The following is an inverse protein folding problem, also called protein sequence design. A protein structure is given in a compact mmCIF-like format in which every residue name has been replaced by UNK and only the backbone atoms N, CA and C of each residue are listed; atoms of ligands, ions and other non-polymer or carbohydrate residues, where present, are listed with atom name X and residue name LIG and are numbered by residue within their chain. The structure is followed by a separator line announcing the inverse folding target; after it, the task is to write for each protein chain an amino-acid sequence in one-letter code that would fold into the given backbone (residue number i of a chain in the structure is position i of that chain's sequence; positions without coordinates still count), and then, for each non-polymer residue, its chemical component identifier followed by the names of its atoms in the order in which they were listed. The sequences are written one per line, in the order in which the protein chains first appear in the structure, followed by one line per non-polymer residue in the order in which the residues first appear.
data_IF_847299197718
#
_entry.id   IF_847299197718
#
_cell.length_a   1.000
_cell.length_b   1.000
_cell.length_c   1.000
_cell.angle_alpha   90.00
_cell.angle_beta   90.00
_cell.angle_gamma   90.00
#
_symmetry.space_group_name_H-M   'P 1'
#
loop_
_entity.id
_entity.type
_entity.pdbx_description
1 polymer ?
#
# COMPACT_ATOMS: atom_id res chain seq x y z
N UNK A 1 10.18 10.50 52.62
CA UNK A 1 9.90 11.30 51.07
C UNK A 1 9.28 12.30 51.53
N UNK A 2 9.51 13.44 51.46
CA UNK A 2 8.59 14.85 51.76
C UNK A 2 7.75 15.33 51.48
N UNK A 3 6.86 15.88 51.54
CA UNK A 3 5.70 16.23 50.48
C UNK A 3 6.08 17.21 49.19
N UNK A 4 7.50 17.75 49.98
CA UNK A 4 7.91 18.78 48.74
C UNK A 4 8.71 18.34 47.83
N UNK A 5 9.43 17.17 48.10
CA UNK A 5 9.88 16.82 46.63
C UNK A 5 9.37 16.32 45.71
N UNK A 6 7.85 15.54 46.47
CA UNK A 6 6.88 14.79 45.48
C UNK A 6 6.39 16.09 44.49
N UNK A 7 5.59 17.14 45.43
CA UNK A 7 5.74 18.38 44.74
C UNK A 7 6.34 18.83 43.46
N UNK A 8 7.78 18.76 44.09
CA UNK A 8 9.05 19.25 42.90
C UNK A 8 9.09 18.19 41.75
N UNK A 9 8.89 17.04 41.85
CA UNK A 9 8.85 16.31 41.18
C UNK A 9 7.62 15.64 39.84
N UNK A 10 6.25 16.08 40.63
CA UNK A 10 5.07 16.06 39.80
C UNK A 10 5.18 17.60 38.85
N UNK A 11 5.81 18.21 39.02
CA UNK A 11 5.48 19.71 38.45
C UNK A 11 6.67 19.50 37.56
N UNK A 12 7.74 19.05 37.96
CA UNK A 12 9.21 18.31 36.75
C UNK A 12 8.80 17.49 35.55
N UNK A 13 8.09 16.34 35.97
CA UNK A 13 7.17 15.79 34.97
C UNK A 13 6.05 16.27 34.26
N UNK A 14 5.40 17.03 34.51
CA UNK A 14 4.07 17.85 34.06
C UNK A 14 5.06 18.62 32.92
N UNK A 15 5.97 19.25 33.21
CA UNK A 15 6.48 21.02 32.56
C UNK A 15 6.81 19.66 31.35
N UNK A 16 7.90 18.67 31.61
CA UNK A 16 8.67 17.90 30.79
C UNK A 16 7.36 17.41 29.51
N UNK A 17 6.08 16.89 30.31
CA UNK A 17 5.49 16.09 29.36
C UNK A 17 4.69 17.39 28.36
N UNK A 18 4.48 18.62 28.81
CA UNK A 18 3.84 19.84 28.30
C UNK A 18 5.25 19.84 27.43
N UNK A 19 6.05 20.25 27.24
CA UNK A 19 7.39 20.70 26.40
C UNK A 19 7.29 19.57 25.24
N UNK A 20 7.22 18.09 25.39
CA UNK A 20 7.14 17.42 24.22
C UNK A 20 5.87 17.66 23.30
N UNK A 21 4.88 17.67 24.20
CA UNK A 21 3.70 18.09 23.26
C UNK A 21 3.78 18.93 22.49
N UNK A 22 4.43 19.80 22.79
CA UNK A 22 4.31 21.67 22.45
C UNK A 22 5.14 21.33 20.96
N UNK A 23 6.58 20.45 21.66
CA UNK A 23 7.29 20.25 20.01
C UNK A 23 6.63 18.97 19.12
N UNK A 24 6.08 17.73 19.61
CA UNK A 24 5.39 17.21 18.37
C UNK A 24 3.82 17.76 17.96
N UNK A 25 3.30 18.63 18.26
CA UNK A 25 2.02 19.76 17.32
C UNK A 25 3.15 20.49 16.19
N UNK A 26 4.59 20.96 16.77
CA UNK A 26 4.95 21.52 15.64
C UNK A 26 6.04 20.75 14.68
N UNK A 27 5.93 19.51 14.71
CA UNK A 27 6.30 18.41 13.57
C UNK A 27 5.41 18.64 12.73
N UNK A 28 5.23 19.73 11.57
CA UNK A 28 4.64 18.95 10.00
C UNK A 28 4.14 17.98 9.72
N UNK A 29 3.16 16.95 9.71
CA UNK A 29 3.00 15.76 9.16
C UNK A 29 3.99 15.92 7.56
N UNK A 30 5.02 15.19 7.80
CA UNK A 30 5.91 14.91 6.85
C UNK A 30 4.63 14.03 5.52
N UNK A 31 4.55 14.67 4.51
CA UNK A 31 4.13 13.83 3.66
C UNK A 31 4.74 12.74 2.61
N UNK A 32 4.51 11.52 3.12
CA UNK A 32 4.90 10.69 2.41
C UNK A 32 4.54 10.35 1.01
N UNK A 33 5.47 10.55 -0.10
CA UNK A 33 4.94 10.42 -1.53
C UNK A 33 4.76 9.01 -1.52
N UNK A 34 5.45 7.78 -0.98
CA UNK A 34 5.49 6.77 -1.34
C UNK A 34 3.97 6.02 -1.01
N UNK A 35 3.29 5.77 -1.51
CA UNK A 35 2.12 4.66 -1.22
C UNK A 35 2.22 3.55 -0.26
N UNK A 36 1.96 3.18 0.86
CA UNK A 36 1.71 2.64 1.97
C UNK A 36 2.13 0.79 1.12
N UNK A 37 1.60 0.50 0.20
CA UNK A 37 1.67 -0.53 -0.53
C UNK A 37 3.12 -1.29 -1.18
N UNK A 38 3.47 0.08 -1.35
CA UNK A 38 4.80 0.26 -1.93
C UNK A 38 5.91 -0.80 -1.26
N UNK A 39 5.63 -0.22 0.03
CA UNK A 39 6.70 -0.78 1.18
C UNK A 39 6.22 -2.03 1.99
N UNK A 40 5.13 -2.58 1.69
CA UNK A 40 4.66 -3.91 2.12
C UNK A 40 5.04 -5.11 0.56
N UNK A 41 5.62 -4.64 -0.69
CA UNK A 41 6.04 -5.64 -1.64
C UNK A 41 7.10 -6.54 -0.92
N UNK A 42 6.90 -7.71 -0.52
CA UNK A 42 7.66 -8.58 0.16
C UNK A 42 8.48 -9.25 -1.20
N UNK A 43 8.13 -10.21 -2.04
CA UNK A 43 8.13 -11.16 -2.76
C UNK A 43 7.37 -11.03 -4.00
N UNK A 44 6.57 -9.86 -4.58
CA UNK A 44 5.75 -9.98 -5.76
C UNK A 44 6.66 -8.94 -6.74
N UNK A 45 7.14 -9.84 -7.65
CA UNK A 45 8.08 -9.80 -8.70
C UNK A 45 7.30 -9.61 -10.03
N UNK A 46 7.10 -8.66 -10.84
CA UNK A 46 6.31 -8.64 -11.74
C UNK A 46 5.39 -6.91 -12.04
N UNK A 47 5.12 -6.64 -13.51
CA UNK A 47 4.25 -5.41 -13.41
C UNK A 47 3.02 -5.93 -13.47
N UNK A 48 2.53 -7.33 -13.93
CA UNK A 48 1.11 -7.75 -14.48
C UNK A 48 0.63 -8.28 -12.65
N UNK A 49 1.83 -8.97 -12.06
CA UNK A 49 1.17 -8.86 -10.75
C UNK A 49 0.97 -7.80 -9.60
N UNK A 50 1.75 -6.96 -9.78
CA UNK A 50 1.40 -5.76 -9.33
C UNK A 50 0.08 -4.85 -9.42
N UNK A 51 -0.14 -4.95 -10.69
CA UNK A 51 -1.33 -4.26 -11.14
C UNK A 51 -2.65 -5.09 -10.70
N UNK A 52 -2.74 -6.24 -10.81
CA UNK A 52 -3.98 -6.98 -10.66
C UNK A 52 -3.81 -7.73 -8.67
N UNK A 53 -2.83 -7.93 -8.15
CA UNK A 53 -3.03 -8.10 -7.08
C UNK A 53 -2.56 -7.14 -5.77
N UNK A 54 -2.10 -5.90 -6.28
CA UNK A 54 -1.72 -5.04 -5.66
C UNK A 54 -3.06 -3.90 -5.80
N UNK A 55 -2.31 -3.15 -7.40
CA UNK A 55 -3.29 -1.96 -7.34
C UNK A 55 -5.06 -2.23 -7.61
N UNK A 56 -5.06 -3.08 -7.87
CA UNK A 56 -6.55 -3.21 -8.14
C UNK A 56 -6.98 -3.36 -6.91
N UNK A 57 -6.61 -3.96 -5.65
CA UNK A 57 -7.37 -3.99 -4.36
C UNK A 57 -6.99 -2.93 -3.49
N UNK A 58 -5.78 -2.01 -3.68
CA UNK A 58 -5.39 -1.35 -2.88
C UNK A 58 -5.73 0.32 -3.66
N UNK A 59 -5.67 0.56 -4.81
CA UNK A 59 -5.69 1.79 -4.93
C UNK A 59 -6.41 1.67 -6.72
N UNK A 60 -7.86 1.70 -6.95
CA UNK A 60 -8.30 1.49 -7.71
C UNK A 60 -8.22 3.04 -8.97
N UNK A 61 -7.92 4.35 -8.44
CA UNK A 61 -7.16 5.37 -9.16
C UNK A 61 -6.02 5.33 -9.91
N UNK A 62 -4.88 4.29 -9.27
CA UNK A 62 -3.67 4.24 -9.58
C UNK A 62 -3.87 3.44 -10.75
N UNK A 63 -4.73 2.08 -10.57
CA UNK A 63 -4.64 1.26 -11.39
C UNK A 63 -5.35 1.60 -12.85
N UNK A 64 -6.20 2.32 -12.53
CA UNK A 64 -7.01 3.01 -14.31
C UNK A 64 -6.18 3.91 -14.51
N UNK A 65 -5.16 4.76 -13.59
CA UNK A 65 -4.25 5.90 -14.43
C UNK A 65 -3.46 4.31 -15.01
N UNK A 66 -3.08 3.48 -14.58
CA UNK A 66 -1.94 3.04 -15.05
C UNK A 66 -2.30 2.43 -16.50
N UNK A 67 -3.31 1.53 -16.58
CA UNK A 67 -4.06 1.09 -17.90
C UNK A 67 -4.77 1.88 -18.64
N UNK A 68 -5.22 3.43 -18.35
CA UNK A 68 -6.02 4.35 -18.67
C UNK A 68 -6.90 3.82 -19.18
N UNK A 69 -7.51 3.09 -18.42
CA UNK A 69 -9.16 2.51 -18.58
C UNK A 69 -9.98 1.89 -17.43
N UNK A 70 -10.90 1.79 -17.34
CA UNK A 70 -11.78 1.14 -16.22
C UNK A 70 -11.33 -0.24 -16.01
N UNK A 71 -11.49 -0.62 -14.56
CA UNK A 71 -11.92 -1.96 -14.99
C UNK A 71 -12.76 -2.77 -15.17
N UNK A 72 -13.99 -2.76 -15.63
CA UNK A 72 -14.80 -3.24 -16.41
C UNK A 72 -14.51 -3.42 -18.03
N UNK A 73 -14.04 -2.24 -18.62
CA UNK A 73 -13.48 -2.20 -19.76
C UNK A 73 -12.27 -3.33 -20.30
N UNK A 74 -11.36 -3.06 -19.01
CA UNK A 74 -10.65 -4.37 -19.08
C UNK A 74 -10.36 -5.85 -18.91
N UNK A 75 -11.69 -6.01 -18.46
CA UNK A 75 -12.26 -7.28 -18.32
C UNK A 75 -12.66 -7.81 -19.43
N UNK A 76 -13.69 -6.81 -20.31
CA UNK A 76 -14.47 -7.02 -21.22
C UNK A 76 -13.45 -7.33 -22.53
N UNK A 77 -12.04 -6.77 -22.59
CA UNK A 77 -11.29 -6.47 -24.05
C UNK A 77 -10.46 -7.92 -23.41
N UNK A 78 -10.68 -8.38 -21.92
CA UNK A 78 -9.50 -9.50 -21.54
C UNK A 78 -10.48 -10.95 -22.04
N UNK A 79 -11.80 -10.80 -22.02
CA UNK A 79 -12.97 -11.90 -22.23
C UNK A 79 -12.92 -12.01 -23.75
N UNK A 80 -12.77 -10.99 -24.45
CA UNK A 80 -12.96 -10.94 -26.20
C UNK A 80 -11.55 -11.67 -26.63
N UNK A 81 -10.20 -11.41 -26.08
CA UNK A 81 -9.48 -12.23 -26.41
C UNK A 81 -8.78 -13.00 -25.35
N UNK A 82 -9.60 -13.69 -24.38
CA UNK A 82 -9.42 -14.79 -23.93
C UNK A 82 -9.20 -15.83 -24.94
N UNK A 83 -10.26 -16.30 -25.43
CA UNK A 83 -10.50 -17.46 -26.54
C UNK A 83 -8.95 -17.19 -27.75
N UNK A 84 -8.30 -16.02 -27.98
CA UNK A 84 -7.08 -16.03 -28.87
C UNK A 84 -5.91 -16.36 -28.04
N UNK A 85 -5.87 -15.60 -26.74
CA UNK A 85 -4.38 -16.16 -26.06
C UNK A 85 -4.67 -17.60 -25.11
N UNK A 86 -5.60 -17.93 -24.70
CA UNK A 86 -5.54 -19.15 -24.31
C UNK A 86 -4.49 -20.43 -24.50
N UNK A 87 -3.57 -20.41 -24.15
CA UNK A 87 -2.97 -21.94 -24.66
C UNK A 87 -3.44 -22.94 -23.24
N UNK A 88 -2.87 -23.78 -23.75
CA UNK A 88 -2.96 -25.34 -23.43
C UNK A 88 -2.04 -25.76 -22.24
N UNK A 89 -2.07 -26.26 -21.19
CA UNK A 89 -1.56 -26.85 -21.00
C UNK A 89 -0.51 -27.87 -21.27
N UNK A 90 0.68 -28.52 -21.18
CA UNK A 90 1.70 -29.87 -22.16
C UNK A 90 1.95 -30.50 -20.68
N UNK A 91 2.24 -31.51 -21.05
CA UNK A 91 2.65 -32.67 -20.52
C UNK A 91 4.27 -32.17 -19.03
N UNK A 92 5.14 -31.09 -19.52
CA UNK A 92 6.03 -30.64 -18.85
C UNK A 92 5.53 -29.45 -18.03
N UNK A 93 4.36 -28.58 -18.48
CA UNK A 93 4.04 -27.47 -17.77
C UNK A 93 2.68 -26.72 -18.40
N UNK A 94 2.45 -25.68 -17.12
CA UNK A 94 1.63 -25.21 -17.10
C UNK A 94 1.18 -24.09 -18.10
N UNK A 95 -0.10 -24.12 -18.60
CA UNK A 95 0.23 -22.71 -19.09
C UNK A 95 -0.79 -21.42 -18.35
N UNK A 96 0.28 -20.20 -18.71
CA UNK A 96 -0.11 -18.93 -17.53
C UNK A 96 -1.58 -18.74 -17.94
N UNK A 97 -1.78 -18.58 -17.11
CA UNK A 97 -3.35 -17.65 -17.14
C UNK A 97 -3.02 -16.19 -18.18
N UNK A 98 -4.39 -16.06 -19.21
CA UNK A 98 -4.43 -14.93 -20.00
C UNK A 98 -3.79 -13.72 -18.76
N UNK A 99 -4.76 -13.54 -17.80
CA UNK A 99 -4.35 -12.10 -16.99
C UNK A 99 -3.34 -12.34 -16.29
N UNK A 100 -2.66 -13.09 -16.17
CA UNK A 100 -1.14 -13.04 -15.60
C UNK A 100 -0.01 -13.67 -16.16
N UNK A 101 0.00 -13.42 -17.46
CA UNK A 101 0.49 -13.43 -18.94
C UNK A 101 1.80 -12.37 -19.22
#
# INVERSE_FOLDING_TARGET
MDADELLLCTAATSTIILYANVINKRKRKKVTWAKGWIGRRLHSRGVLNMLNKELLLEDAGAYRNFLRMSVDSFEILLQIMEEKLKRQDTVMRESISVRNR
#
